data_IF_716139294348
#
_entry.id   IF_716139294348
#
_cell.length_a   1.000
_cell.length_b   1.000
_cell.length_c   1.000
_cell.angle_alpha   90.00
_cell.angle_beta   90.00
_cell.angle_gamma   90.00
#
_symmetry.space_group_name_H-M   'P 1'
#
loop_
_entity.id
_entity.type
_entity.pdbx_description
1 polymer ?
#
# COMPACT_ATOMS: atom_id res chain seq x y z
N UNK A 1 -7.95 12.57 -33.64
CA UNK A 1 -8.18 12.14 -32.69
C UNK A 1 -8.17 11.44 -32.25
N UNK A 2 -8.41 11.43 -31.70
CA UNK A 2 -8.78 11.11 -31.44
C UNK A 2 -9.72 10.79 -30.78
N UNK A 3 -9.15 10.35 -30.33
CA UNK A 3 -9.51 9.86 -29.07
C UNK A 3 -9.64 9.50 -28.88
N UNK A 4 -9.49 9.03 -28.67
CA UNK A 4 -9.36 8.64 -28.19
C UNK A 4 -9.77 8.13 -27.14
N UNK A 5 -9.39 8.01 -26.91
CA UNK A 5 -9.15 7.77 -26.60
C UNK A 5 -9.66 7.25 -25.72
N UNK A 6 -9.36 7.70 -25.74
CA UNK A 6 -9.96 7.74 -24.31
C UNK A 6 -10.03 6.95 -24.77
N UNK A 7 -10.49 7.21 -24.23
CA UNK A 7 -11.01 6.85 -23.73
C UNK A 7 -11.11 5.86 -23.24
N UNK A 8 -10.89 5.90 -23.13
CA UNK A 8 -10.94 5.48 -22.40
C UNK A 8 -11.21 5.53 -21.91
N UNK A 9 -11.33 5.10 -21.76
CA UNK A 9 -10.94 4.25 -20.61
C UNK A 9 -11.08 4.51 -20.24
N UNK A 10 -11.79 4.23 -20.51
CA UNK A 10 -11.40 4.78 -19.97
C UNK A 10 -11.37 4.29 -19.09
N UNK A 11 -11.49 3.75 -19.39
CA UNK A 11 -11.72 4.05 -18.53
C UNK A 11 -11.77 3.34 -17.56
N UNK A 12 -11.48 2.95 -17.40
CA UNK A 12 -12.16 2.87 -16.63
C UNK A 12 -11.77 2.37 -15.73
N UNK A 13 -11.62 1.97 -15.93
CA UNK A 13 -12.11 1.19 -14.72
C UNK A 13 -11.82 1.81 -13.36
N UNK A 14 -10.98 2.83 -13.25
CA UNK A 14 -10.70 3.24 -12.71
C UNK A 14 -12.03 4.13 -11.71
N UNK A 15 -13.39 3.68 -12.14
CA UNK A 15 -14.43 4.15 -10.93
C UNK A 15 -14.05 3.92 -9.62
N UNK A 16 -13.37 2.49 -9.60
CA UNK A 16 -13.85 1.66 -8.19
C UNK A 16 -12.21 2.38 -7.40
N UNK A 17 -11.17 2.62 -8.24
CA UNK A 17 -9.89 2.99 -8.01
C UNK A 17 -9.22 1.57 -7.69
N UNK A 18 -7.93 1.87 -7.91
CA UNK A 18 -6.86 0.29 -7.45
C UNK A 18 -5.94 0.45 -6.39
N UNK A 19 -6.38 -0.32 -5.74
CA UNK A 19 -5.84 0.25 -4.28
C UNK A 19 -4.57 -1.10 -4.43
N UNK A 20 -3.66 -0.68 -4.10
CA UNK A 20 -2.23 -1.54 -3.96
C UNK A 20 -1.77 -1.30 -2.53
N UNK A 21 -1.23 -2.43 -1.59
CA UNK A 21 -0.47 -2.25 -0.34
C UNK A 21 0.65 -2.81 -0.47
N UNK A 22 1.84 -2.05 -0.02
CA UNK A 22 3.16 -2.80 0.39
C UNK A 22 3.96 -2.39 1.44
N UNK A 23 4.15 -3.60 1.67
CA UNK A 23 4.69 -3.31 3.35
C UNK A 23 6.60 -3.25 2.66
N UNK A 24 6.77 -2.35 3.44
CA UNK A 24 8.21 -1.80 3.72
C UNK A 24 8.73 -2.49 5.13
N UNK A 25 9.68 -3.19 4.87
CA UNK A 25 10.67 -3.90 6.04
C UNK A 25 12.24 -4.07 5.64
N UNK A 26 12.64 -4.28 6.66
CA UNK A 26 14.35 -4.82 6.50
C UNK A 26 14.38 -6.31 6.57
N UNK A 27 15.60 -6.82 5.72
CA UNK A 27 15.86 -8.37 6.71
C UNK A 27 16.02 -8.72 7.58
N UNK A 28 17.01 -7.42 8.57
CA UNK A 28 17.36 -7.82 9.84
C UNK A 28 16.20 -7.79 10.47
N UNK A 29 14.79 -7.16 9.97
CA UNK A 29 13.58 -6.98 10.51
C UNK A 29 12.58 -8.33 10.73
N UNK A 30 12.79 -9.16 9.32
CA UNK A 30 12.20 -10.00 9.00
C UNK A 30 11.20 -10.79 9.99
N UNK A 31 11.77 -10.83 11.12
CA UNK A 31 10.89 -11.79 12.24
C UNK A 31 10.10 -11.01 12.55
N UNK A 32 9.65 -9.69 12.27
CA UNK A 32 8.83 -8.82 12.85
C UNK A 32 7.70 -8.46 11.59
N UNK A 33 8.17 -8.75 10.34
CA UNK A 33 7.06 -8.98 8.90
C UNK A 33 5.51 -9.43 9.11
N UNK A 34 4.75 -8.53 8.51
CA UNK A 34 3.39 -8.15 8.92
C UNK A 34 2.73 -10.20 8.31
N UNK A 35 2.18 -10.74 8.74
CA UNK A 35 1.96 -12.11 8.58
C UNK A 35 0.64 -12.22 7.39
N UNK A 36 -0.29 -10.75 7.83
CA UNK A 36 -1.66 -10.78 7.56
C UNK A 36 -1.64 -10.02 6.28
N UNK A 37 -0.95 -9.37 5.51
CA UNK A 37 -0.92 -8.75 4.08
C UNK A 37 -1.61 -9.15 3.83
N UNK A 38 -1.19 -10.71 3.25
CA UNK A 38 -1.33 -11.28 2.20
C UNK A 38 -3.15 -11.74 2.64
N UNK A 39 -3.76 -11.62 2.99
CA UNK A 39 -5.00 -11.67 3.70
C UNK A 39 -6.02 -10.44 3.12
N UNK A 40 -5.58 -9.36 3.12
CA UNK A 40 -5.96 -8.31 2.27
C UNK A 40 -7.26 -8.35 1.49
N UNK A 41 -8.23 -8.00 1.79
CA UNK A 41 -9.18 -7.87 0.48
C UNK A 41 -8.82 -6.86 -0.16
N UNK A 42 -9.57 -6.60 -1.76
CA UNK A 42 -10.20 -5.93 -2.98
C UNK A 42 -9.13 -4.86 -3.30
N UNK A 43 -7.83 -5.51 -3.07
CA UNK A 43 -6.74 -4.94 -3.61
C UNK A 43 -6.07 -5.72 -4.64
N UNK A 44 -5.62 -4.61 -5.67
CA UNK A 44 -5.04 -4.76 -7.36
C UNK A 44 -3.98 -5.75 -6.96
N UNK A 45 -3.05 -5.09 -5.97
CA UNK A 45 -1.91 -6.06 -5.53
C UNK A 45 -1.48 -6.20 -4.10
N UNK A 46 -0.75 -6.63 -3.62
CA UNK A 46 -0.34 -6.85 -2.42
C UNK A 46 1.67 -6.84 -2.74
N UNK A 47 2.11 -5.99 -1.96
CA UNK A 47 3.35 -6.19 -1.96
C UNK A 47 4.69 -5.54 -1.30
N UNK A 48 5.61 -6.54 -1.49
CA UNK A 48 6.76 -6.26 -0.16
C UNK A 48 7.95 -5.60 -0.89
N UNK A 49 8.78 -4.26 -0.01
CA UNK A 49 9.81 -4.76 -0.51
C UNK A 49 11.01 -4.12 0.75
N UNK A 50 11.87 -4.56 0.39
CA UNK A 50 13.41 -4.78 1.58
C UNK A 50 14.09 -3.62 1.28
N UNK A 51 14.15 -2.88 2.11
CA UNK A 51 14.64 -0.94 1.87
C UNK A 51 16.13 -1.11 2.37
N UNK A 52 16.33 -2.63 2.84
CA UNK A 52 17.96 -2.60 3.13
C UNK A 52 18.79 -3.14 1.36
N UNK A 53 17.83 -3.49 0.74
CA UNK A 53 18.30 -3.63 -0.82
C UNK A 53 18.21 -2.93 -1.59
N UNK A 54 16.43 -2.03 -1.15
CA UNK A 54 15.97 -1.28 -1.87
C UNK A 54 16.23 0.16 -1.31
N UNK A 55 17.37 0.90 -1.39
CA UNK A 55 17.46 2.37 -0.50
C UNK A 55 16.25 3.40 -1.39
N UNK A 56 16.64 3.22 -2.90
CA UNK A 56 15.80 4.25 -3.23
C UNK A 56 14.34 4.61 -3.39
N UNK A 57 13.59 2.89 -2.42
CA UNK A 57 12.32 2.98 -2.16
C UNK A 57 12.33 3.48 -0.67
N UNK A 58 13.51 3.50 -0.04
CA UNK A 58 13.28 3.86 1.15
C UNK A 58 12.82 5.64 1.11
N UNK A 59 14.08 6.13 0.22
CA UNK A 59 14.01 7.45 -0.03
C UNK A 59 12.85 8.14 -0.51
N UNK A 60 12.29 7.69 -1.90
CA UNK A 60 11.06 8.14 -2.28
C UNK A 60 9.86 7.83 -0.93
N UNK A 61 9.43 7.28 -0.56
CA UNK A 61 8.73 7.16 0.56
C UNK A 61 8.69 7.38 1.46
N UNK A 62 9.54 8.30 1.72
CA UNK A 62 10.38 8.19 2.90
C UNK A 62 10.12 7.20 4.29
N UNK A 63 10.68 6.60 3.95
CA UNK A 63 10.67 5.33 5.08
C UNK A 63 11.08 5.59 6.60
N UNK A 64 10.70 5.85 7.63
CA UNK A 64 11.49 6.54 8.50
C UNK A 64 11.41 5.25 9.42
N UNK A 65 11.00 4.30 9.77
CA UNK A 65 10.39 2.96 10.47
C UNK A 65 9.99 1.98 9.84
N UNK A 66 10.42 0.90 10.34
CA UNK A 66 9.98 -0.20 9.62
C UNK A 66 9.54 -1.62 10.66
N UNK A 67 8.61 -1.98 10.17
CA UNK A 67 7.86 -1.82 9.24
C UNK A 67 6.92 -0.94 9.07
N UNK A 68 6.46 -0.56 7.49
CA UNK A 68 5.49 0.21 7.55
C UNK A 68 4.87 -0.29 5.90
N UNK A 69 3.45 0.40 6.45
CA UNK A 69 2.53 -0.66 5.57
C UNK A 69 2.65 0.68 4.82
N UNK A 70 2.16 1.11 3.38
CA UNK A 70 1.81 1.90 2.51
C UNK A 70 0.30 1.63 1.98
N UNK A 71 -0.86 1.91 1.40
CA UNK A 71 -2.06 1.64 0.97
C UNK A 71 -1.54 3.02 0.01
N UNK A 72 -1.68 2.42 -1.44
CA UNK A 72 -1.53 3.84 -2.98
C UNK A 72 -2.83 3.40 -3.75
N UNK A 73 -3.67 4.66 -3.98
CA UNK A 73 -4.57 4.73 -4.70
C UNK A 73 -4.42 5.02 -5.85
N UNK A 74 -4.66 4.38 -7.37
CA UNK A 74 -4.38 5.20 -7.98
C UNK A 74 -2.64 5.05 -8.55
N UNK A 75 -1.93 4.98 -7.55
CA UNK A 75 0.18 5.27 -7.71
C UNK A 75 -0.08 6.21 -6.70
N UNK A 76 -0.91 6.84 -5.86
CA UNK A 76 -0.53 7.67 -5.04
C UNK A 76 -0.64 7.06 -4.20
N UNK A 77 -0.06 7.67 -2.36
CA UNK A 77 0.30 7.20 -1.28
C UNK A 77 -1.29 7.60 -0.48
N UNK A 78 -1.91 6.85 0.04
CA UNK A 78 -3.27 7.52 0.62
C UNK A 78 -3.08 7.04 2.04
N UNK A 79 -2.98 6.07 2.90
CA UNK A 79 -2.80 6.45 4.22
C UNK A 79 -1.24 5.09 4.29
N UNK A 80 -0.99 5.31 5.68
CA UNK A 80 0.29 4.93 6.02
C UNK A 80 -0.29 4.02 7.36
N UNK A 81 0.62 3.05 7.54
CA UNK A 81 0.96 2.90 9.02
C UNK A 81 1.99 2.64 9.70
N UNK A 82 2.37 2.87 10.81
CA UNK A 82 4.15 2.87 10.88
C UNK A 82 4.17 1.77 11.86
N UNK A 83 5.11 0.85 12.40
CA UNK A 83 5.50 0.52 13.31
C UNK A 83 5.95 1.05 14.73
N UNK A 84 5.80 0.47 16.01
CA UNK A 84 6.34 1.48 17.45
C UNK A 84 7.96 1.10 17.06
N UNK A 85 8.56 1.65 18.04
CA UNK A 85 10.12 2.41 18.45
C UNK A 85 10.69 0.53 18.43
N UNK A 86 9.90 -0.65 18.94
CA UNK A 86 10.88 -1.74 18.60
C UNK A 86 10.29 -2.87 17.88
N UNK A 87 10.05 -1.68 15.96
CA UNK A 87 10.56 -2.03 14.43
C UNK A 87 8.95 -3.46 14.73
N UNK A 88 8.04 -3.10 15.44
CA UNK A 88 6.95 -4.07 15.56
C UNK A 88 5.80 -2.94 14.99
N UNK A 89 4.57 -4.14 13.98
CA UNK A 89 3.72 -3.02 13.54
C UNK A 89 2.25 -3.41 14.51
N UNK A 90 1.88 -1.86 14.86
CA UNK A 90 0.92 -1.97 15.76
C UNK A 90 -0.55 -1.82 15.06
N UNK A 91 -0.70 -1.84 13.84
CA UNK A 91 -1.86 -1.53 13.26
C UNK A 91 -2.52 -3.16 13.02
N UNK A 92 -3.57 -3.53 13.40
CA UNK A 92 -4.10 -4.57 12.84
C UNK A 92 -4.90 -5.02 11.48
N UNK A 93 -4.93 -5.95 10.77
CA UNK A 93 -5.46 -6.13 10.00
C UNK A 93 -6.97 -5.85 9.53
N UNK A 94 -7.83 -5.77 11.02
CA UNK A 94 -8.70 -5.14 10.61
C UNK A 94 -8.65 -3.61 10.17
N UNK A 95 -7.79 -2.74 11.02
CA UNK A 95 -7.88 -1.72 10.98
C UNK A 95 -7.13 -1.25 9.39
N UNK A 96 -6.06 -1.93 8.48
CA UNK A 96 -5.78 -2.08 7.32
C UNK A 96 -7.10 -2.30 6.32
N UNK A 97 -8.06 -3.20 6.65
CA UNK A 97 -8.76 -3.38 6.32
C UNK A 97 -9.90 -2.51 6.02
N UNK A 98 -10.11 -1.27 7.04
CA UNK A 98 -11.18 -0.99 6.75
C UNK A 98 -10.51 0.29 6.36
N UNK A 99 -9.25 0.82 6.49
CA UNK A 99 -8.91 2.09 5.51
C UNK A 99 -8.82 1.50 4.02
N UNK A 100 -8.56 0.24 3.95
CA UNK A 100 -9.50 -0.08 1.91
C UNK A 100 -10.25 0.45 1.57
N UNK A 101 -11.12 -0.45 2.74
CA UNK A 101 -12.92 -0.53 2.41
C UNK A 101 -13.28 1.16 2.53
N UNK A 102 -12.82 1.77 3.42
CA UNK A 102 -12.81 3.41 3.07
C UNK A 102 -12.64 4.30 2.10
N UNK A 103 -11.52 3.63 1.93
CA UNK A 103 -11.24 4.21 0.36
C UNK A 103 -12.07 3.95 -0.91
N UNK A 104 -12.63 2.67 -1.00
CA UNK A 104 -13.52 2.13 -1.71
C UNK A 104 -14.73 2.82 -2.16
N UNK A 105 -15.02 2.92 -0.77
CA UNK A 105 -16.51 4.08 -0.13
C UNK A 105 -16.53 5.70 -1.02
N UNK A 106 -14.83 6.33 -1.01
CA UNK A 106 -15.03 7.31 -1.17
C UNK A 106 -15.19 7.44 -2.53
N UNK A 107 -14.99 6.09 -3.68
CA UNK A 107 -15.54 6.76 -5.18
C UNK A 107 -16.89 6.75 -5.95
N UNK A 108 -17.86 6.40 -4.47
CA UNK A 108 -19.07 6.57 -4.97
C UNK A 108 -20.19 7.81 -4.82
#
# INVERSE_FOLDING_TARGET
>A
MYFVIVLFGLFSNTAYGQITVTQFNAGWNSANDVPWIMGLKDCKSLGYSDIAKNSEEATKYKIAVVPTIIIFKDGEEAVRFQADLSFKMVATKEEVQEAIDELLRSDF
#
